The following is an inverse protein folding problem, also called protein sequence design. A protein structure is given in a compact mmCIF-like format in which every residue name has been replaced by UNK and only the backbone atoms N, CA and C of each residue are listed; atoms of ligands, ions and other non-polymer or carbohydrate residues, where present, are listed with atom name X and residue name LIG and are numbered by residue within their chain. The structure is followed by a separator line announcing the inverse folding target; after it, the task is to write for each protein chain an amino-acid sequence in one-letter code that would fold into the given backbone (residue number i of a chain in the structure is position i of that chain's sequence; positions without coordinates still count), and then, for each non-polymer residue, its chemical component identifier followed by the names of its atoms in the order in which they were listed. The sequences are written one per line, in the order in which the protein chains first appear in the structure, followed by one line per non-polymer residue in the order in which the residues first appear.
data_IF_834800259943
#
_entry.id   IF_834800259943
#
_cell.length_a   1.000
_cell.length_b   1.000
_cell.length_c   1.000
_cell.angle_alpha   90.00
_cell.angle_beta   90.00
_cell.angle_gamma   90.00
#
_symmetry.space_group_name_H-M   'P 1'
#
loop_
_entity.id
_entity.type
_entity.pdbx_description
1 polymer ?
#
# COMPACT_ATOMS: atom_id res chain seq x y z
N UNK A 1 -22.69 1.72 -1.62
CA UNK A 1 -21.33 0.81 -0.57
C UNK A 1 -21.35 -0.52 -1.35
N UNK A 2 -20.45 -1.10 -1.57
CA UNK A 2 -19.99 -2.70 -2.82
C UNK A 2 -20.49 -3.46 -1.43
N UNK A 3 -20.19 -4.75 -2.02
CA UNK A 3 -20.80 -6.37 -1.13
C UNK A 3 -19.56 -6.24 -0.76
N UNK A 4 -19.56 -6.65 0.44
CA UNK A 4 -18.37 -7.10 0.89
C UNK A 4 -17.10 -8.15 0.36
N UNK A 5 -16.12 -7.52 0.53
CA UNK A 5 -14.96 -8.35 -0.42
C UNK A 5 -14.98 -10.09 0.88
N UNK A 6 -15.17 -11.30 0.29
CA UNK A 6 -15.18 -12.20 1.15
C UNK A 6 -14.45 -13.04 0.39
N UNK A 7 -13.36 -13.64 0.49
CA UNK A 7 -12.15 -14.72 0.15
C UNK A 7 -12.82 -15.83 0.18
N UNK A 8 -13.15 -16.92 -0.49
CA UNK A 8 -13.45 -18.47 -0.65
C UNK A 8 -12.24 -18.80 0.31
N UNK A 9 -10.78 -19.10 -0.18
CA UNK A 9 -9.73 -19.86 -0.09
C UNK A 9 -8.67 -19.46 0.21
N UNK A 10 -8.93 -19.00 1.72
CA UNK A 10 -7.81 -18.47 2.48
C UNK A 10 -6.51 -19.17 2.75
N UNK A 11 -4.94 -19.12 2.22
CA UNK A 11 -4.13 -19.94 2.99
C UNK A 11 -3.65 -20.04 3.71
N UNK A 12 -3.92 -21.33 4.37
CA UNK A 12 -4.40 -21.39 6.00
C UNK A 12 -2.48 -22.40 6.02
N UNK A 13 -2.37 -23.04 5.06
CA UNK A 13 -0.96 -23.87 5.27
C UNK A 13 0.41 -23.04 5.07
N UNK A 14 0.70 -22.09 4.87
CA UNK A 14 1.76 -21.20 4.84
C UNK A 14 2.68 -20.35 5.98
N UNK A 15 1.97 -20.29 6.72
CA UNK A 15 2.82 -19.37 7.89
C UNK A 15 3.67 -20.34 8.96
N UNK A 16 4.49 -20.22 9.30
CA UNK A 16 5.52 -21.15 10.09
C UNK A 16 4.15 -21.00 11.93
N UNK A 17 4.02 -22.04 12.24
CA UNK A 17 3.32 -22.09 13.15
C UNK A 17 3.64 -21.39 14.86
N UNK A 18 3.40 -20.23 15.02
CA UNK A 18 3.77 -19.61 16.25
C UNK A 18 4.34 -20.82 17.46
N UNK A 19 5.39 -21.21 17.54
CA UNK A 19 5.69 -22.39 18.47
C UNK A 19 5.20 -21.39 19.94
N UNK A 20 5.26 -22.91 21.29
CA UNK A 20 5.34 -22.62 22.27
C UNK A 20 5.67 -21.90 23.06
N UNK A 21 7.52 -22.03 22.78
CA UNK A 21 8.54 -20.88 23.60
C UNK A 21 8.45 -19.26 22.80
N UNK A 22 7.69 -19.52 21.92
CA UNK A 22 7.38 -18.10 20.92
C UNK A 22 6.12 -17.32 21.98
N UNK A 23 4.84 -17.80 21.86
CA UNK A 23 3.34 -17.61 22.85
C UNK A 23 4.17 -17.35 24.52
N UNK A 24 4.89 -18.40 25.23
CA UNK A 24 5.14 -17.94 26.37
C UNK A 24 6.36 -16.59 26.90
N UNK A 25 7.57 -16.22 25.38
CA UNK A 25 8.01 -15.13 25.51
C UNK A 25 7.41 -14.12 25.46
N UNK A 26 6.13 -14.26 24.22
CA UNK A 26 5.00 -12.87 23.91
C UNK A 26 4.52 -12.97 25.50
N UNK A 27 3.98 -13.41 26.07
CA UNK A 27 3.28 -13.63 27.23
C UNK A 27 4.15 -12.54 28.74
N UNK A 28 5.57 -12.95 28.26
CA UNK A 28 6.75 -12.52 29.42
C UNK A 28 6.68 -11.09 29.15
N UNK A 29 6.95 -10.59 28.16
CA UNK A 29 7.30 -9.73 27.83
C UNK A 29 5.83 -8.74 27.32
N UNK A 30 4.54 -9.09 27.64
CA UNK A 30 3.11 -8.32 27.93
C UNK A 30 3.72 -7.87 29.56
N UNK A 31 4.07 -8.32 30.14
CA UNK A 31 4.32 -7.90 31.95
C UNK A 31 5.82 -7.37 31.64
N UNK A 32 6.71 -7.10 30.45
CA UNK A 32 7.94 -6.31 31.28
C UNK A 32 8.96 -7.75 31.17
N UNK A 33 8.89 -8.27 31.04
CA UNK A 33 9.65 -9.36 31.97
C UNK A 33 10.84 -9.99 31.04
N UNK A 34 11.63 -9.32 30.07
CA UNK A 34 12.07 -9.80 29.31
C UNK A 34 12.29 -8.65 27.55
N UNK A 35 13.63 -8.16 27.60
CA UNK A 35 14.40 -8.15 26.55
C UNK A 35 13.53 -8.53 24.86
N UNK A 36 13.15 -7.67 24.01
CA UNK A 36 13.05 -8.51 22.85
C UNK A 36 13.83 -7.55 21.67
N UNK A 37 14.09 -8.23 20.82
CA UNK A 37 14.87 -7.49 19.30
C UNK A 37 13.26 -6.97 18.74
N UNK A 38 13.90 -5.76 17.96
CA UNK A 38 13.16 -5.22 17.15
C UNK A 38 12.34 -6.31 16.17
N UNK A 39 13.08 -6.93 15.82
CA UNK A 39 12.40 -8.13 14.36
C UNK A 39 11.82 -9.26 15.39
N UNK A 40 12.07 -9.53 16.93
CA UNK A 40 11.06 -10.44 17.10
C UNK A 40 9.62 -9.37 17.66
N UNK A 41 9.32 -8.26 17.81
CA UNK A 41 8.56 -7.60 18.29
C UNK A 41 7.73 -7.46 16.76
N UNK A 42 8.45 -6.79 15.88
CA UNK A 42 8.17 -7.31 14.36
C UNK A 42 7.20 -7.78 14.01
N UNK A 43 8.21 -9.24 13.91
CA UNK A 43 7.55 -10.29 13.30
C UNK A 43 6.10 -10.68 14.10
N UNK A 44 5.29 -10.75 15.75
CA UNK A 44 4.81 -10.59 15.96
C UNK A 44 3.68 -9.72 15.63
N UNK A 45 4.06 -8.42 15.16
CA UNK A 45 2.79 -7.40 14.86
C UNK A 45 2.44 -7.91 13.33
N UNK A 46 3.16 -8.53 12.29
CA UNK A 46 2.82 -8.76 11.60
C UNK A 46 1.80 -10.30 11.36
N UNK A 47 2.01 -10.84 12.44
CA UNK A 47 1.38 -12.52 12.52
C UNK A 47 0.26 -11.77 13.19
N UNK A 48 0.05 -10.79 14.15
CA UNK A 48 -1.42 -10.15 14.51
C UNK A 48 -2.02 -9.87 13.02
N UNK A 49 -1.12 -8.79 12.69
CA UNK A 49 -1.61 -8.00 11.03
C UNK A 49 -2.25 -9.08 10.13
N UNK A 50 -1.50 -10.53 9.83
CA UNK A 50 -2.20 -11.74 9.07
C UNK A 50 -3.56 -12.39 9.86
N UNK A 51 -3.58 -12.41 10.77
CA UNK A 51 -4.68 -13.52 11.72
C UNK A 51 -5.76 -11.99 11.31
N UNK A 52 -5.42 -11.02 11.85
CA UNK A 52 -6.49 -10.01 11.64
C UNK A 52 -7.04 -9.65 9.91
N UNK A 53 -6.41 -9.60 9.51
CA UNK A 53 -6.57 -9.38 7.66
C UNK A 53 -7.07 -10.91 7.28
N UNK A 54 -6.97 -12.22 7.53
CA UNK A 54 -7.58 -13.14 7.01
C UNK A 54 -8.72 -13.17 7.69
N UNK A 55 -8.98 -12.44 9.40
CA UNK A 55 -10.36 -12.79 9.63
C UNK A 55 -11.04 -11.82 8.90
N UNK A 56 -10.50 -10.79 8.54
CA UNK A 56 -11.47 -9.62 7.68
C UNK A 56 -11.84 -9.51 6.50
N UNK A 57 -11.29 -10.65 5.67
CA UNK A 57 -11.30 -11.08 4.74
C UNK A 57 -12.20 -12.57 4.96
N UNK A 58 -12.51 -13.40 5.80
CA UNK A 58 -13.45 -14.26 6.06
C UNK A 58 -15.01 -14.10 5.65
N UNK A 59 -15.71 -15.43 5.15
CA UNK A 59 -17.15 -15.28 5.59
C UNK A 59 -17.78 -15.24 6.84
N UNK A 60 -16.70 -15.43 7.80
CA UNK A 60 -17.09 -14.93 9.37
C UNK A 60 -17.48 -13.74 9.86
N UNK A 61 -16.54 -12.55 8.94
CA UNK A 61 -16.26 -10.95 9.13
C UNK A 61 -17.46 -11.02 8.86
N UNK A 62 -18.13 -11.57 8.19
CA UNK A 62 -19.90 -10.41 7.47
C UNK A 62 -20.96 -10.68 8.33
N UNK A 63 -20.51 -12.59 9.02
CA UNK A 63 -21.66 -13.18 10.22
C UNK A 63 -21.71 -12.41 11.11
N UNK A 64 -20.73 -11.92 11.66
CA UNK A 64 -20.18 -11.34 12.95
C UNK A 64 -19.90 -9.98 12.72
N UNK A 65 -20.53 -9.22 11.15
CA UNK A 65 -21.35 -7.90 11.49
C UNK A 65 -22.45 -7.89 11.79
N UNK A 66 -23.06 -8.43 11.17
CA UNK A 66 -25.10 -8.69 11.31
C UNK A 66 -25.13 -8.74 13.09
N UNK A 67 -24.24 -9.14 13.61
CA UNK A 67 -24.31 -9.20 15.35
C UNK A 67 -23.66 -7.84 15.85
N UNK A 68 -24.24 -6.70 15.65
CA UNK A 68 -23.72 -5.30 16.32
C UNK A 68 -22.27 -5.48 17.63
N UNK A 69 -21.77 -6.55 17.53
CA UNK A 69 -20.15 -6.41 18.24
C UNK A 69 -19.07 -6.80 17.71
N UNK A 70 -18.31 -5.81 17.72
CA UNK A 70 -16.76 -6.12 17.12
C UNK A 70 -16.30 -7.51 18.04
N UNK A 71 -16.26 -8.42 17.34
CA UNK A 71 -15.29 -9.72 17.51
C UNK A 71 -13.96 -9.28 17.95
N UNK A 72 -13.60 -8.69 18.61
CA UNK A 72 -12.35 -8.53 19.48
C UNK A 72 -12.18 -9.92 19.99
N UNK A 73 -11.40 -11.14 18.99
CA UNK A 73 -10.75 -11.93 19.82
C UNK A 73 -9.11 -11.14 20.31
N UNK A 74 -9.92 -11.86 21.63
CA UNK A 74 -9.44 -10.88 23.16
C UNK A 74 -7.86 -10.65 23.03
N UNK A 75 -6.91 -11.29 22.13
CA UNK A 75 -5.78 -11.31 22.42
C UNK A 75 -4.41 -10.77 20.89
N UNK A 76 -5.36 -9.86 19.84
CA UNK A 76 -4.98 -9.20 18.64
C UNK A 76 -4.97 -7.99 18.80
N UNK A 77 -3.65 -7.16 18.48
CA UNK A 77 -3.41 -5.79 18.57
C UNK A 77 -4.15 -5.09 17.34
N UNK A 78 -4.83 -5.83 16.37
CA UNK A 78 -5.57 -5.46 14.63
C UNK A 78 -6.21 -5.57 14.67
N UNK A 79 -7.84 -4.50 15.08
CA UNK A 79 -9.19 -4.62 14.43
C UNK A 79 -9.66 -5.58 13.44
N UNK A 80 -10.34 -6.75 13.35
CA UNK A 80 -11.11 -6.88 12.32
C UNK A 80 -12.17 -6.02 12.25
N UNK A 81 -12.22 -5.76 10.36
CA UNK A 81 -13.02 -5.08 9.53
C UNK A 81 -13.50 -5.99 8.46
N UNK A 82 -14.91 -5.39 8.40
CA UNK A 82 -15.69 -5.74 7.24
C UNK A 82 -14.86 -4.70 6.00
N UNK A 83 -14.17 -5.91 4.94
CA UNK A 83 -13.79 -5.02 3.76
C UNK A 83 -14.50 -5.04 2.75
N UNK A 84 -14.38 -3.66 2.01
CA UNK A 84 -15.90 -3.40 0.84
C UNK A 84 -14.50 -2.93 -0.33
N UNK A 85 -13.40 -2.18 0.42
CA UNK A 85 -12.43 -1.45 -0.68
C UNK A 85 -11.06 -2.00 0.23
N UNK A 86 -10.65 -1.88 -0.75
CA UNK A 86 -9.13 -2.21 -0.77
C UNK A 86 -8.16 -1.52 0.72
N UNK A 87 -8.87 -0.05 0.54
CA UNK A 87 -8.73 1.27 1.25
C UNK A 87 -8.29 0.88 2.67
N UNK A 88 -9.53 -0.29 2.90
CA UNK A 88 -9.85 -0.65 4.42
C UNK A 88 -8.61 -1.50 4.73
N UNK A 89 -7.94 -1.77 4.28
CA UNK A 89 -6.62 -2.24 4.37
C UNK A 89 -5.07 -1.66 4.42
N UNK A 90 -5.31 -0.83 4.00
CA UNK A 90 -4.46 0.81 3.57
C UNK A 90 -3.14 0.35 4.42
N UNK A 91 -3.38 -0.19 6.33
CA UNK A 91 -2.65 0.11 6.77
C UNK A 91 -1.43 -1.22 6.44
N UNK A 92 -2.16 -2.16 5.69
CA UNK A 92 -1.10 -3.78 5.72
C UNK A 92 -0.30 -3.19 4.29
N UNK A 93 -0.75 -2.72 3.18
CA UNK A 93 -0.32 -1.92 2.37
C UNK A 93 1.20 -1.33 2.94
N UNK A 94 1.25 -0.35 3.19
CA UNK A 94 1.79 0.82 3.77
C UNK A 94 2.92 -0.04 4.42
N UNK A 95 2.60 -0.94 5.06
CA UNK A 95 3.36 -1.90 5.58
C UNK A 95 4.55 -2.33 4.91
N UNK A 96 4.19 -3.25 3.82
CA UNK A 96 4.29 -4.22 2.99
C UNK A 96 6.08 -3.67 2.58
N UNK A 97 6.42 -2.52 2.32
CA UNK A 97 7.70 -2.19 1.80
C UNK A 97 8.66 -1.77 2.93
N UNK A 98 7.90 -1.50 4.49
CA UNK A 98 8.74 -1.60 5.62
C UNK A 98 8.83 -2.67 5.97
N UNK A 99 8.67 -3.93 5.54
CA UNK A 99 9.37 -5.15 6.52
C UNK A 99 10.72 -6.11 5.96
N UNK A 100 11.69 -6.10 6.72
CA UNK A 100 13.02 -5.91 6.15
C UNK A 100 13.03 -7.79 5.45
N UNK A 101 14.34 -7.83 4.76
CA UNK A 101 14.49 -9.15 4.21
C UNK A 101 14.44 -10.70 5.34
N UNK A 102 14.73 -9.73 6.15
CA UNK A 102 14.72 -11.24 7.53
C UNK A 102 12.92 -11.22 7.37
N UNK A 103 12.26 -10.79 7.45
CA UNK A 103 10.92 -11.46 7.57
C UNK A 103 10.33 -11.33 6.69
N UNK A 104 10.66 -11.89 5.41
CA UNK A 104 10.57 -11.97 3.98
C UNK A 104 9.37 -12.80 3.57
N UNK A 105 9.25 -13.82 4.67
CA UNK A 105 7.95 -15.45 4.63
C UNK A 105 6.66 -14.52 4.63
N UNK A 106 6.66 -14.12 5.55
CA UNK A 106 6.00 -13.12 6.37
C UNK A 106 4.86 -11.81 5.42
N UNK A 107 6.26 -11.05 4.90
CA UNK A 107 6.01 -10.42 3.11
C UNK A 107 4.95 -10.91 2.82
N UNK A 108 5.81 -11.88 2.03
CA UNK A 108 5.29 -12.98 1.19
C UNK A 108 4.13 -13.33 1.23
N UNK A 109 3.51 -13.88 2.27
CA UNK A 109 2.26 -14.06 2.53
C UNK A 109 1.04 -12.77 2.81
N UNK A 110 1.33 -11.74 3.78
CA UNK A 110 0.80 -10.67 3.26
C UNK A 110 0.53 -9.87 1.79
N UNK A 111 1.74 -10.36 1.20
CA UNK A 111 1.46 -9.91 -0.47
C UNK A 111 0.54 -10.75 -1.13
N UNK A 112 0.43 -12.17 -0.99
CA UNK A 112 -0.48 -12.96 -1.25
C UNK A 112 -1.71 -13.13 -0.70
N UNK A 113 -2.50 -12.54 -0.12
CA UNK A 113 -3.31 -12.25 1.06
C UNK A 113 -4.00 -11.19 0.30
N UNK A 114 -3.13 -10.11 0.17
CA UNK A 114 -3.59 -8.81 -0.44
C UNK A 114 -4.23 -9.09 -2.17
N UNK A 115 -3.24 -9.80 -2.81
CA UNK A 115 -3.24 -9.67 -4.32
C UNK A 115 -4.42 -11.47 -4.03
N UNK A 116 -5.28 -11.86 -3.43
CA UNK A 116 -6.43 -12.13 -3.24
C UNK A 116 -7.43 -11.62 -2.85
N UNK A 117 -7.37 -10.42 -2.02
CA UNK A 117 -7.93 -9.16 -1.79
C UNK A 117 -8.62 -8.68 -3.29
N UNK A 118 -7.35 -8.18 -3.79
CA UNK A 118 -7.84 -7.43 -5.00
C UNK A 118 -8.06 -7.97 -5.82
N UNK A 119 -7.69 -9.00 -6.57
CA UNK A 119 -8.48 -9.95 -7.27
C UNK A 119 -9.61 -9.96 -6.97
N UNK A 120 -10.77 -10.34 -5.83
CA UNK A 120 -12.20 -9.97 -5.67
C UNK A 120 -12.66 -8.98 -5.93
N UNK A 121 -11.68 -8.32 -5.57
CA UNK A 121 -12.56 -6.41 -5.41
C UNK A 121 -12.04 -6.11 -7.27
N UNK A 122 -11.18 -6.14 -8.26
CA UNK A 122 -11.50 -6.59 -9.36
C UNK A 122 -12.42 -7.09 -10.41
N UNK A 123 -12.79 -8.11 -10.07
CA UNK A 123 -14.14 -9.47 -9.84
C UNK A 123 -15.37 -8.94 -9.73
N UNK A 124 -15.41 -8.02 -8.52
CA UNK A 124 -16.59 -7.34 -8.39
C UNK A 124 -16.92 -6.02 -9.29
N UNK A 125 -15.31 -5.18 -8.72
CA UNK A 125 -15.59 -3.86 -10.07
C UNK A 125 -16.25 -3.81 -11.55
N UNK A 126 -15.53 -5.16 -12.15
CA UNK A 126 -15.79 -5.61 -12.84
C UNK A 126 -17.15 -5.91 -13.51
N UNK A 127 -18.28 -6.57 -12.48
CA UNK A 127 -19.69 -6.46 -12.66
C UNK A 127 -20.23 -5.56 -12.64
N UNK A 128 -19.77 -4.41 -11.79
CA UNK A 128 -20.53 -3.26 -11.55
C UNK A 128 -20.42 -2.47 -12.28
N UNK A 129 -18.92 -1.89 -13.31
CA UNK A 129 -18.93 -1.15 -14.47
C UNK A 129 -19.30 -1.96 -15.99
N UNK A 130 -19.52 -3.02 -15.85
CA UNK A 130 -19.73 -3.69 -17.28
C UNK A 130 -18.73 -4.50 -17.94
N UNK A 131 -17.24 -3.74 -17.64
CA UNK A 131 -16.41 -3.80 -18.40
C UNK A 131 -14.80 -4.35 -17.20
N UNK A 132 -13.84 -5.24 -17.94
CA UNK A 132 -12.64 -5.63 -17.07
C UNK A 132 -11.95 -4.75 -16.15
N UNK A 133 -11.82 -4.66 -14.94
CA UNK A 133 -11.01 -3.44 -14.27
C UNK A 133 -9.62 -3.69 -13.99
N UNK A 134 -9.03 -3.02 -14.39
CA UNK A 134 -7.61 -2.55 -14.35
C UNK A 134 -6.93 -1.90 -13.08
N UNK A 135 -6.32 -1.99 -12.12
CA UNK A 135 -5.59 -0.96 -11.52
C UNK A 135 -4.81 -0.45 -12.07
N UNK A 136 -3.66 -0.46 -13.12
CA UNK A 136 -3.25 -0.05 -14.06
C UNK A 136 -3.32 1.28 -14.82
N UNK A 137 -5.06 0.61 -15.41
CA UNK A 137 -5.32 2.17 -15.76
C UNK A 137 -6.28 3.22 -14.80
N UNK A 138 -6.50 3.08 -13.44
CA UNK A 138 -7.46 3.84 -12.51
C UNK A 138 -5.80 4.45 -12.08
N UNK A 139 -4.97 3.97 -12.14
CA UNK A 139 -3.69 4.81 -11.21
C UNK A 139 -3.14 5.80 -12.04
N UNK A 140 -3.29 5.32 -13.34
CA UNK A 140 -2.85 6.59 -14.61
C UNK A 140 -3.58 7.31 -14.51
N UNK A 141 -5.12 7.20 -14.82
CA UNK A 141 -6.10 8.16 -14.98
C UNK A 141 -6.08 9.22 -13.50
N UNK A 142 -5.89 9.11 -12.40
CA UNK A 142 -5.55 9.42 -11.36
C UNK A 142 -4.40 10.29 -11.63
N UNK A 143 -2.97 9.80 -11.79
CA UNK A 143 -2.04 10.53 -11.65
C UNK A 143 -2.00 11.59 -13.12
N UNK A 144 -2.38 11.58 -14.01
CA UNK A 144 -2.96 12.65 -15.26
C UNK A 144 -3.94 13.45 -14.98
N UNK A 145 -4.72 13.28 -13.93
CA UNK A 145 -5.57 13.89 -13.06
C UNK A 145 -4.84 15.34 -12.49
N UNK A 146 -4.17 14.39 -11.27
CA UNK A 146 -3.32 15.07 -10.48
C UNK A 146 -2.20 16.22 -11.22
N UNK A 147 -1.57 15.83 -11.97
CA UNK A 147 -1.02 16.60 -13.39
C UNK A 147 -1.22 17.69 -14.18
N UNK A 148 -2.31 17.17 -14.87
CA UNK A 148 -3.17 18.13 -14.98
C UNK A 148 -3.76 19.45 -14.42
N UNK A 149 -4.07 19.49 -13.29
CA UNK A 149 -4.34 20.23 -12.01
C UNK A 149 -2.92 20.98 -11.19
N UNK A 150 -1.91 20.01 -11.70
CA UNK A 150 -0.51 20.91 -11.15
C UNK A 150 -0.33 21.95 -11.84
N UNK A 151 -0.36 21.78 -13.26
CA UNK A 151 0.27 22.92 -14.26
C UNK A 151 -0.61 23.98 -13.90
N UNK A 152 -2.03 23.73 -13.59
CA UNK A 152 -3.04 24.97 -13.35
C UNK A 152 -2.76 26.01 -12.23
N UNK A 153 -1.88 24.73 -11.07
CA UNK A 153 -1.90 25.81 -9.59
C UNK A 153 -1.18 27.55 -10.33
N UNK A 154 -0.06 28.13 -11.08
CA UNK A 154 0.28 28.71 -10.87
C UNK A 154 -0.41 30.15 -11.37
N UNK A 155 -1.50 29.66 -12.11
CA UNK A 155 -2.90 30.57 -12.68
C UNK A 155 -3.51 30.63 -11.01
N UNK A 156 -3.65 30.23 -10.35
CA UNK A 156 -4.43 30.60 -9.02
C UNK A 156 -3.40 31.72 -8.15
N UNK A 157 -4.42 33.13 -7.81
CA UNK A 157 -4.67 34.17 -7.17
C UNK A 157 -4.70 34.08 -5.99
N UNK A 158 -5.66 33.42 -5.58
CA UNK A 158 -6.15 33.50 -4.15
C UNK A 158 -5.55 32.30 -3.28
N UNK A 159 -5.03 32.83 -1.98
CA UNK A 159 -5.18 31.16 -0.81
C UNK A 159 -6.34 29.75 -1.44
N UNK A 160 -7.14 30.69 -0.85
CA UNK A 160 -8.31 29.43 -0.75
C UNK A 160 -8.20 28.74 -2.21
N UNK A 161 -8.23 29.18 -3.23
CA UNK A 161 -8.63 28.28 -4.47
C UNK A 161 -7.19 27.43 -4.12
N UNK A 162 -6.15 28.04 -3.91
CA UNK A 162 -4.37 27.31 -4.15
C UNK A 162 -4.78 25.98 -3.24
N UNK A 163 -5.02 26.15 -1.87
CA UNK A 163 -5.68 25.34 -0.69
C UNK A 163 -6.68 24.25 -1.37
N UNK A 164 -7.19 24.52 -1.88
CA UNK A 164 -8.75 23.76 -2.39
C UNK A 164 -8.04 22.76 -3.71
N UNK A 165 -7.39 23.18 -4.36
CA UNK A 165 -6.34 22.66 -5.35
C UNK A 165 -5.44 21.54 -5.33
N UNK A 166 -4.52 22.33 -3.82
CA UNK A 166 -3.76 20.93 -3.49
C UNK A 166 -4.50 20.18 -2.89
N UNK A 167 -4.97 20.27 -2.40
CA UNK A 167 -6.15 19.22 -1.68
C UNK A 167 -6.54 17.97 -2.66
N UNK A 168 -7.11 18.72 -3.93
CA UNK A 168 -7.89 18.26 -4.83
C UNK A 168 -6.67 16.70 -5.62
N UNK A 169 -5.23 17.92 -5.85
CA UNK A 169 -3.93 17.22 -6.30
C UNK A 169 -3.36 16.09 -5.30
N UNK A 170 -3.63 16.26 -4.07
CA UNK A 170 -2.95 15.16 -3.39
C UNK A 170 -4.02 14.16 -3.34
N UNK A 171 -4.94 14.48 -3.40
CA UNK A 171 -6.52 13.32 -3.24
C UNK A 171 -6.26 12.51 -4.49
N UNK A 172 -5.78 12.89 -5.65
CA UNK A 172 -5.69 12.48 -6.99
C UNK A 172 -4.17 11.64 -6.99
N UNK A 173 -3.86 12.33 -6.33
CA UNK A 173 -2.35 11.13 -6.12
C UNK A 173 -2.15 10.13 -5.43
N UNK A 174 -3.05 10.53 -4.20
CA UNK A 174 -2.94 9.73 -2.93
C UNK A 174 -3.99 8.11 -3.98
N UNK A 175 -4.91 8.31 -4.39
CA UNK A 175 -5.61 7.67 -4.85
C UNK A 175 -4.72 7.17 -6.35
N UNK A 176 -4.52 7.28 -7.25
CA UNK A 176 -3.15 6.82 -8.28
C UNK A 176 -1.76 6.47 -7.50
N UNK A 177 -1.64 6.59 -6.63
CA UNK A 177 -0.46 6.02 -5.64
C UNK A 177 -0.86 4.78 -5.27
N UNK A 178 -2.06 4.25 -4.87
CA UNK A 178 -2.18 3.38 -3.96
C UNK A 178 -2.76 1.96 -4.80
N UNK A 179 -3.21 2.88 -6.08
CA UNK A 179 -3.86 2.01 -7.48
C UNK A 179 -2.68 1.12 -8.15
N UNK A 180 -1.80 2.21 -8.12
CA UNK A 180 -0.05 1.59 -8.51
C UNK A 180 0.46 0.42 -7.73
N UNK A 181 0.63 0.58 -6.16
CA UNK A 181 0.63 -0.85 -5.21
C UNK A 181 -0.26 -1.92 -5.52
N UNK A 182 -1.99 -1.39 -5.72
CA UNK A 182 -2.35 -2.45 -5.63
C UNK A 182 -2.25 -3.15 -7.40
N UNK A 183 -1.62 -2.62 -8.58
CA UNK A 183 -1.72 -3.29 -9.81
C UNK A 183 -0.35 -4.01 -9.49
N UNK A 184 1.22 -3.55 -9.14
CA UNK A 184 1.87 -4.20 -8.71
C UNK A 184 1.91 -5.63 -7.70
N UNK A 185 0.64 -5.33 -6.68
CA UNK A 185 0.81 -6.22 -5.45
C UNK A 185 -0.30 -7.44 -6.55
N UNK A 186 -1.24 -7.15 -7.07
CA UNK A 186 -2.11 -7.91 -8.01
C UNK A 186 -1.37 -8.48 -9.08
N UNK A 187 0.34 -7.86 -9.27
CA UNK A 187 1.06 -8.80 -10.46
C UNK A 187 -0.01 -8.30 -12.00
N UNK A 188 -1.01 -7.49 -11.83
CA UNK A 188 -0.60 -6.55 -13.21
C UNK A 188 -0.01 -6.84 -13.95
N UNK A 189 -0.20 -6.70 -15.90
CA UNK A 189 0.87 -6.74 -16.90
C UNK A 189 0.61 -5.31 -17.31
N UNK A 190 1.57 -4.66 -16.72
CA UNK A 190 1.72 -3.38 -16.79
C UNK A 190 2.30 -2.84 -18.62
N UNK A 191 1.83 -1.64 -18.49
CA UNK A 191 2.07 -1.16 -19.95
C UNK A 191 3.69 -0.80 -19.66
N UNK A 192 4.56 -0.73 -20.66
CA UNK A 192 6.05 -0.40 -20.01
C UNK A 192 6.19 1.42 -20.93
N UNK A 193 4.74 1.76 -21.84
CA UNK A 193 5.17 2.88 -22.08
C UNK A 193 4.33 3.92 -21.64
N UNK A 194 2.96 3.42 -20.46
CA UNK A 194 2.88 3.97 -19.18
C UNK A 194 3.55 4.58 -18.53
N UNK A 195 5.15 4.45 -18.34
CA UNK A 195 5.99 5.09 -17.39
C UNK A 195 5.17 4.81 -15.74
N UNK A 196 4.71 4.29 -15.22
CA UNK A 196 4.22 4.30 -14.36
C UNK A 196 4.93 4.48 -12.79
N UNK A 197 5.82 3.54 -12.83
CA UNK A 197 6.62 4.31 -11.99
C UNK A 197 7.11 5.69 -11.85
N UNK A 198 7.18 6.52 -13.13
CA UNK A 198 7.92 7.83 -13.24
C UNK A 198 6.81 8.64 -12.94
N UNK A 199 5.74 8.46 -13.14
CA UNK A 199 3.96 9.41 -12.67
C UNK A 199 3.96 8.84 -11.14
N UNK A 200 4.29 7.87 -10.38
CA UNK A 200 4.41 7.50 -9.42
C UNK A 200 5.11 8.03 -8.16
N UNK A 201 6.23 8.16 -8.83
CA UNK A 201 7.91 8.80 -8.06
C UNK A 201 7.55 9.94 -8.13
N UNK A 202 7.16 11.26 -9.16
CA UNK A 202 6.54 12.11 -9.16
C UNK A 202 5.48 12.58 -8.14
N UNK A 203 4.46 11.85 -8.25
CA UNK A 203 3.35 11.74 -7.52
C UNK A 203 3.72 11.53 -5.82
N UNK A 204 4.53 11.25 -5.64
CA UNK A 204 5.11 11.07 -4.24
C UNK A 204 6.23 12.21 -3.79
N UNK A 205 6.80 12.61 -4.74
CA UNK A 205 7.62 14.08 -4.33
C UNK A 205 6.68 14.97 -4.20
N UNK A 206 6.14 15.29 -5.26
CA UNK A 206 5.02 16.36 -5.38
C UNK A 206 4.10 16.32 -4.01
N UNK A 207 3.77 15.20 -3.56
CA UNK A 207 2.62 15.22 -2.39
C UNK A 207 3.76 15.40 -1.16
N UNK A 208 4.93 15.03 -0.93
CA UNK A 208 5.82 15.53 0.26
C UNK A 208 5.99 16.97 0.08
N UNK A 209 6.08 17.86 -0.74
CA UNK A 209 6.16 19.16 -0.96
C UNK A 209 4.85 19.69 0.12
N UNK A 210 3.48 19.44 0.01
CA UNK A 210 2.34 19.60 0.60
C UNK A 210 2.55 19.67 1.87
N UNK A 211 2.80 21.52 2.23
CA UNK A 211 3.13 20.99 4.28
C UNK A 211 1.65 20.84 4.53
N UNK A 212 1.51 20.81 5.97
CA UNK A 212 0.35 20.23 6.78
C UNK A 212 -0.59 21.63 6.87
N UNK A 213 -0.03 23.10 6.80
CA UNK A 213 -0.84 24.13 7.22
C UNK A 213 -1.24 24.46 5.41
N UNK A 214 -1.29 23.48 4.73
CA UNK A 214 -1.87 23.28 2.89
C UNK A 214 -0.94 24.37 2.07
N UNK A 215 -0.08 24.37 2.38
CA UNK A 215 1.15 25.23 1.65
C UNK A 215 2.39 24.51 0.79
N UNK A 216 2.31 25.21 -0.95
CA UNK A 216 3.47 24.23 -1.56
C UNK A 216 4.97 24.77 -1.07
N UNK A 217 5.78 23.77 -0.10
CA UNK A 217 7.42 24.14 -0.31
C UNK A 217 8.08 24.22 -1.47
N UNK A 218 8.89 24.83 -1.34
CA UNK A 218 9.79 24.38 -2.88
C UNK A 218 10.34 23.22 -3.24
N UNK A 219 10.75 22.45 -1.93
CA UNK A 219 11.62 20.98 -1.58
C UNK A 219 10.72 20.61 -0.42
N UNK A 220 10.70 18.83 -0.96
CA UNK A 220 9.88 18.40 0.17
C UNK A 220 10.35 18.11 1.36
N UNK A 221 9.48 17.87 1.97
CA UNK A 221 9.89 17.88 3.83
C UNK A 221 10.02 16.43 3.97
N UNK A 222 11.42 16.20 4.30
CA UNK A 222 12.23 14.95 4.51
C UNK A 222 11.73 14.24 5.41
N UNK A 223 10.55 14.37 6.12
CA UNK A 223 9.55 13.47 7.03
C UNK A 223 8.53 12.62 6.38
N UNK A 224 8.30 13.43 5.49
CA UNK A 224 6.92 13.13 4.40
C UNK A 224 7.31 11.63 3.25
N UNK A 225 8.44 11.97 2.77
CA UNK A 225 9.23 11.07 1.88
C UNK A 225 9.24 9.72 2.30
N UNK A 226 9.48 9.06 1.88
CA UNK A 226 10.32 7.83 1.68
C UNK A 226 11.46 7.48 1.66
N UNK A 227 11.94 6.55 2.22
CA UNK A 227 13.60 6.49 1.86
C UNK A 227 13.49 5.62 0.46
N UNK A 228 14.78 5.99 0.23
CA UNK A 228 15.30 5.02 -1.47
C UNK A 228 15.00 3.38 -1.19
N UNK A 229 14.87 2.90 -0.16
CA UNK A 229 14.84 1.44 -0.21
C UNK A 229 13.36 0.85 -0.26
N UNK A 230 12.34 1.78 0.26
CA UNK A 230 11.50 1.38 0.11
C UNK A 230 10.77 2.34 -1.16
N UNK A 231 11.19 2.71 -1.92
CA UNK A 231 11.46 3.14 -3.34
C UNK A 231 11.71 1.95 -4.37
N UNK A 232 13.00 1.52 -3.98
CA UNK A 232 13.34 -0.14 -4.80
C UNK A 232 12.27 -0.74 -4.43
N UNK A 233 12.13 -0.92 -3.40
CA UNK A 233 10.87 -2.49 -3.06
C UNK A 233 9.91 -2.06 -4.68
N UNK A 234 9.25 -1.16 -4.82
CA UNK A 234 8.37 -0.68 -6.39
C UNK A 234 9.36 -1.26 -7.58
N UNK A 235 10.10 -0.90 -7.35
CA UNK A 235 10.85 -0.86 -9.22
C UNK A 235 10.94 -2.18 -9.11
N UNK A 236 11.52 -2.82 -7.94
CA UNK A 236 12.04 -4.61 -8.03
C UNK A 236 10.69 -5.73 -8.66
N UNK A 237 9.57 -5.09 -7.80
CA UNK A 237 8.04 -5.12 -8.20
C UNK A 237 7.56 -5.05 -9.68
N UNK A 238 7.88 -4.12 -10.02
CA UNK A 238 7.45 -3.21 -11.54
C UNK A 238 8.42 -4.01 -12.24
N UNK A 239 7.30 -5.33 -13.27
CA UNK A 239 7.82 -6.27 -14.22
C UNK A 239 8.51 -5.35 -15.63
N UNK A 240 7.70 -4.17 -15.45
CA UNK A 240 7.78 -3.30 -16.52
C UNK A 240 9.26 -2.43 -16.76
N UNK A 241 9.18 -2.00 -15.55
CA UNK A 241 10.97 -1.39 -15.13
C UNK A 241 11.89 -2.12 -15.34
N UNK A 242 11.40 -2.76 -14.67
CA UNK A 242 12.76 -4.26 -14.65
C UNK A 242 12.93 -4.32 -15.92
N UNK A 243 12.01 -4.58 -16.83
CA UNK A 243 12.31 -5.39 -18.12
C UNK A 243 13.40 -4.32 -18.78
N UNK A 244 12.82 -2.99 -18.92
CA UNK A 244 13.17 -1.60 -19.84
C UNK A 244 14.28 -1.62 -19.53
N UNK A 245 14.57 -1.45 -17.73
CA UNK A 245 15.80 -1.27 -17.22
C UNK A 245 16.96 -2.34 -17.68
N UNK A 246 17.07 -3.43 -17.96
CA UNK A 246 17.50 -4.18 -18.20
C UNK A 246 18.31 -4.05 -20.16
N UNK A 247 17.51 -3.23 -20.85
CA UNK A 247 17.92 -3.01 -22.27
C UNK A 247 17.86 -2.01 -22.79
N UNK A 248 17.51 -0.54 -22.16
CA UNK A 248 17.70 0.79 -22.28
C UNK A 248 18.32 1.24 -21.23
N UNK A 249 19.86 1.88 -21.68
CA UNK A 249 20.61 2.80 -21.20
C UNK A 249 20.21 4.32 -20.52
N UNK A 250 19.15 4.79 -21.52
CA UNK A 250 18.67 6.51 -20.86
C UNK A 250 17.59 5.87 -20.24
N UNK A 251 16.88 5.04 -19.88
CA UNK A 251 16.00 4.49 -18.97
C UNK A 251 16.77 4.12 -18.02
N UNK A 252 17.66 3.56 -17.76
CA UNK A 252 18.62 3.34 -16.56
C UNK A 252 19.34 5.23 -15.69
N UNK A 253 19.65 5.68 -16.30
CA UNK A 253 20.01 6.78 -15.93
C UNK A 253 18.48 7.85 -15.35
N UNK A 254 17.19 7.55 -16.09
CA UNK A 254 16.24 8.07 -15.92
C UNK A 254 15.73 7.58 -14.27
N UNK A 255 16.17 6.33 -14.14
CA UNK A 255 15.61 5.68 -12.95
C UNK A 255 16.38 6.14 -11.72
N UNK A 256 17.77 6.04 -12.18
CA UNK A 256 18.99 6.20 -11.29
C UNK A 256 18.91 7.63 -10.39
N UNK A 257 18.15 8.97 -11.57
CA UNK A 257 18.20 10.20 -10.89
C UNK A 257 17.19 10.26 -10.32
N UNK A 258 15.87 9.34 -10.37
CA UNK A 258 14.46 9.71 -9.69
C UNK A 258 14.63 8.62 -8.47
N UNK A 259 15.44 8.15 -8.28
CA UNK A 259 15.42 7.25 -6.88
C UNK A 259 16.55 8.20 -6.12
N UNK A 260 17.75 9.05 -6.59
CA UNK A 260 18.42 10.19 -5.75
C UNK A 260 17.69 10.91 -5.55
N UNK A 261 16.77 11.44 -6.01
CA UNK A 261 16.10 12.05 -5.46
C UNK A 261 15.29 11.97 -4.04
N UNK A 262 15.31 10.92 -3.63
CA UNK A 262 14.91 10.32 -2.67
C UNK A 262 16.22 10.01 -1.65
N UNK A 263 15.90 10.17 -0.36
CA UNK A 263 17.22 10.12 1.21
C UNK A 263 17.48 8.85 0.87
N UNK A 264 18.75 8.78 0.98
CA UNK A 264 19.09 7.40 1.75
C UNK A 264 18.79 7.14 3.34
N UNK A 265 18.55 5.45 3.44
CA UNK A 265 18.36 5.35 4.73
C UNK A 265 19.72 5.94 5.67
#
# INVERSE_FOLDING_TARGET
MGNPLVVPDLPTNKLPKETFGSRMKRFLARFSLGSQSADTRLRWKLYDMIQATMASLSPSATIAADKRAPAKRKNLSIPIIVVRHPYHLRHVFDMLPQIPDTLKIEQRYLELLMNKALKRYAEQMGLVKGSPFSFEHEAREYFFAGFKMEKAIKKLNTPDEKFAALQAIYTSYFHGRNYYLFALIRREKLDPDSKLFMLFARAVYFMARIDWNGELLDKPSPRSMPNRETMMFFVERDKSVVARYRSDQDFQRQVKAVLEAFPAS
#
